data_IF_710635786322
#
_entry.id   IF_710635786322
#
_cell.length_a   1.000
_cell.length_b   1.000
_cell.length_c   1.000
_cell.angle_alpha   90.00
_cell.angle_beta   90.00
_cell.angle_gamma   90.00
#
_symmetry.space_group_name_H-M   'P 1'
#
loop_
_entity.id
_entity.type
_entity.pdbx_description
1 polymer ?
#
# COMPACT_ATOMS: atom_id res chain seq x y z
N UNK A 1 6.18 19.33 -13.62
CA UNK A 1 5.17 18.01 -13.65
C UNK A 1 3.30 18.39 -13.63
N UNK A 2 2.58 18.33 -14.92
CA UNK A 2 1.34 18.67 -14.90
C UNK A 2 0.62 16.91 -14.08
N UNK A 3 -0.67 17.06 -13.93
CA UNK A 3 -1.53 16.21 -12.86
C UNK A 3 -1.09 14.90 -13.70
N UNK A 4 -1.31 15.18 -15.25
CA UNK A 4 -1.91 14.16 -16.51
C UNK A 4 -0.36 13.39 -16.23
N UNK A 5 0.66 13.93 -16.25
CA UNK A 5 1.52 13.58 -16.48
C UNK A 5 2.24 12.50 -15.45
N UNK A 6 1.87 13.46 -14.00
CA UNK A 6 2.27 12.42 -12.59
C UNK A 6 1.49 11.46 -12.75
N UNK A 7 0.01 11.08 -13.21
CA UNK A 7 -0.79 10.13 -13.24
C UNK A 7 0.00 9.11 -14.32
N UNK A 8 -0.03 9.49 -15.38
CA UNK A 8 1.03 8.41 -16.25
C UNK A 8 2.56 7.60 -15.69
N UNK A 9 2.80 9.12 -15.22
CA UNK A 9 4.15 7.89 -14.80
C UNK A 9 4.25 7.29 -13.42
N UNK A 10 3.46 7.53 -12.60
CA UNK A 10 3.57 7.09 -11.06
C UNK A 10 2.28 6.10 -10.67
N UNK A 11 1.02 5.85 -11.56
CA UNK A 11 -0.04 5.57 -11.14
C UNK A 11 -0.16 3.70 -10.81
N UNK A 12 0.77 3.21 -11.60
CA UNK A 12 1.21 2.00 -11.56
C UNK A 12 2.06 1.90 -10.11
N UNK A 13 2.86 2.12 -9.83
CA UNK A 13 4.24 2.14 -8.85
C UNK A 13 2.89 2.99 -7.62
N UNK A 14 2.14 3.32 -7.50
CA UNK A 14 1.06 3.35 -6.24
C UNK A 14 0.01 2.69 -6.49
N UNK A 15 -0.59 2.19 -7.45
CA UNK A 15 -1.48 0.85 -7.43
C UNK A 15 -0.70 -0.45 -6.72
N UNK A 16 0.26 -0.72 -7.07
CA UNK A 16 1.39 -1.65 -6.76
C UNK A 16 1.10 -1.52 -5.03
N UNK A 17 1.91 -0.30 -4.68
CA UNK A 17 1.80 0.03 -3.39
C UNK A 17 0.44 0.01 -2.17
N UNK A 18 -0.54 0.22 -2.98
CA UNK A 18 -1.64 0.08 -2.99
C UNK A 18 -2.38 -1.22 -2.70
N UNK A 19 -2.14 -2.44 -3.62
CA UNK A 19 -2.30 -3.93 -3.18
C UNK A 19 -1.58 -4.10 -2.52
N UNK A 20 -0.17 -3.62 -2.00
CA UNK A 20 0.51 -4.67 -0.93
C UNK A 20 -0.19 -4.29 0.33
N UNK A 21 -1.21 -3.14 0.67
CA UNK A 21 -2.07 -2.47 1.40
C UNK A 21 -3.62 -3.31 1.80
N UNK A 22 -4.31 -3.05 0.11
CA UNK A 22 -5.06 -3.73 0.02
C UNK A 22 -5.74 -5.24 0.32
N UNK A 23 -4.70 -6.28 -0.37
CA UNK A 23 -4.70 -7.25 -0.86
C UNK A 23 -5.26 -7.96 -2.04
N UNK A 24 -5.94 -7.11 -2.45
CA UNK A 24 -6.80 -6.63 -4.22
C UNK A 24 -6.48 -5.95 -5.12
N UNK A 25 -6.38 -6.03 -6.44
CA UNK A 25 -6.00 -4.79 -7.30
C UNK A 25 -7.42 -3.87 -7.52
N UNK A 26 -7.94 -4.69 -7.71
CA UNK A 26 -9.44 -3.86 -7.57
C UNK A 26 -10.01 -2.94 -6.49
N UNK A 27 -9.60 -3.13 -5.16
CA UNK A 27 -9.65 -2.55 -4.44
C UNK A 27 -8.38 -1.41 -4.33
N UNK A 28 -7.31 -1.24 -5.03
CA UNK A 28 -5.73 -0.80 -5.07
C UNK A 28 -6.44 0.26 -5.52
N UNK A 29 -6.77 0.04 -7.02
CA UNK A 29 -7.07 0.89 -7.81
C UNK A 29 -7.96 1.51 -7.41
N UNK A 30 -9.33 1.17 -6.85
CA UNK A 30 -10.46 2.25 -6.62
C UNK A 30 -9.47 3.26 -5.45
N UNK A 31 -9.33 2.73 -4.42
CA UNK A 31 -8.47 3.29 -3.46
C UNK A 31 -7.13 4.62 -4.11
N UNK A 32 -6.41 4.34 -4.97
CA UNK A 32 -5.56 5.45 -5.56
C UNK A 32 -6.52 6.48 -6.35
N UNK A 33 -7.61 6.26 -7.46
CA UNK A 33 -8.46 6.91 -7.74
C UNK A 33 -9.20 7.63 -7.07
N UNK A 34 -9.73 7.49 -5.83
CA UNK A 34 -10.58 8.10 -4.83
C UNK A 34 -9.13 9.32 -4.15
N UNK A 35 -8.25 9.06 -4.15
CA UNK A 35 -7.30 9.59 -3.63
C UNK A 35 -6.44 10.87 -4.52
N UNK A 36 -6.68 10.23 -5.77
CA UNK A 36 -5.82 11.42 -7.01
C UNK A 36 -7.20 12.53 -7.27
N UNK A 37 -8.57 11.89 -7.16
CA UNK A 37 -9.67 12.42 -7.26
C UNK A 37 -9.24 13.41 -6.23
N UNK A 38 -9.31 13.31 -5.02
CA UNK A 38 -9.19 14.37 -3.70
C UNK A 38 -8.14 15.19 -3.87
N UNK A 39 -6.83 14.89 -4.34
CA UNK A 39 -5.82 15.63 -4.78
C UNK A 39 -5.92 16.53 -6.07
N UNK A 40 -6.26 16.22 -6.86
CA UNK A 40 -6.08 17.23 -7.96
C UNK A 40 -6.66 18.84 -7.51
N UNK A 41 -7.83 19.13 -7.06
CA UNK A 41 -8.00 20.57 -6.96
C UNK A 41 -6.98 21.15 -6.52
N UNK A 42 -6.11 20.76 -5.23
CA UNK A 42 -4.95 21.08 -5.10
C UNK A 42 -3.71 21.11 -5.54
N UNK A 43 -3.35 20.79 -6.78
CA UNK A 43 -2.08 19.66 -7.01
C UNK A 43 -1.40 20.93 -7.41
N UNK A 44 -1.59 21.93 -8.34
CA UNK A 44 -0.73 23.43 -8.01
C UNK A 44 0.13 24.00 -7.50
N UNK A 45 -0.59 23.45 -6.23
CA UNK A 45 -0.35 24.08 -4.44
C UNK A 45 0.70 23.56 -3.95
N UNK A 46 0.69 22.07 -4.20
CA UNK A 46 1.76 21.01 -3.67
C UNK A 46 3.30 21.52 -3.73
N UNK A 47 4.04 21.77 -2.65
CA UNK A 47 5.09 21.59 -2.58
C UNK A 47 6.15 20.62 -2.14
N UNK A 48 7.37 20.43 -2.47
CA UNK A 48 7.87 19.63 -2.53
C UNK A 48 7.27 17.93 -3.21
N UNK A 49 7.58 16.78 -2.69
CA UNK A 49 7.67 15.62 -3.54
C UNK A 49 5.84 15.08 -3.47
N UNK A 50 5.49 15.39 -4.78
CA UNK A 50 4.07 15.03 -4.99
C UNK A 50 3.86 13.54 -4.77
N UNK A 51 4.90 12.59 -5.35
CA UNK A 51 5.02 11.70 -5.14
C UNK A 51 4.79 10.74 -3.57
N UNK A 52 5.45 11.35 -2.75
CA UNK A 52 5.61 11.29 -1.05
C UNK A 52 4.03 11.85 -0.99
N UNK A 53 3.75 12.74 -1.05
CA UNK A 53 1.95 13.48 -0.41
C UNK A 53 1.18 12.49 -0.89
N UNK A 54 1.49 11.98 -2.50
CA UNK A 54 0.11 11.63 -2.84
C UNK A 54 0.14 10.07 -2.26
N UNK A 55 1.20 9.52 -1.73
CA UNK A 55 1.37 7.96 -1.11
C UNK A 55 1.42 8.53 0.31
N UNK A 56 1.47 9.38 0.79
CA UNK A 56 0.74 9.25 2.66
C UNK A 56 -0.58 9.60 2.36
N UNK A 57 -1.09 10.43 1.56
CA UNK A 57 -2.69 10.05 0.91
C UNK A 57 -3.71 9.05 0.95
N UNK A 58 -2.91 7.74 -0.02
CA UNK A 58 -3.31 6.65 -0.06
C UNK A 58 -2.64 5.80 1.30
N UNK A 59 -2.11 5.93 1.68
CA UNK A 59 -1.89 5.33 3.41
C UNK A 59 -2.63 5.77 4.84
N UNK A 60 -3.14 6.76 4.60
CA UNK A 60 -3.79 8.18 5.50
C UNK A 60 -5.18 7.02 5.19
N UNK A 61 -5.80 6.92 4.19
CA UNK A 61 -7.39 6.83 3.20
C UNK A 61 -7.03 5.12 3.83
N UNK A 62 -6.20 4.27 2.79
CA UNK A 62 -6.18 2.62 3.41
C UNK A 62 -6.22 2.74 5.24
N UNK A 63 -5.21 3.42 5.96
CA UNK A 63 -5.80 3.40 7.80
C UNK A 63 -7.20 3.89 8.00
N UNK A 64 -7.63 4.38 7.79
CA UNK A 64 -9.55 5.27 7.63
C UNK A 64 -10.33 4.68 7.25
N UNK A 65 -10.13 3.31 6.02
CA UNK A 65 -10.78 2.79 5.08
C UNK A 65 -11.56 1.90 5.99
N UNK A 66 -11.32 1.47 7.32
CA UNK A 66 -11.98 0.38 7.79
C UNK A 66 -13.24 0.28 8.07
N UNK A 67 -14.51 0.96 8.15
CA UNK A 67 -15.68 1.31 7.62
C UNK A 67 -16.48 1.08 6.38
N UNK A 68 -15.96 1.62 5.70
CA UNK A 68 -16.12 1.20 3.83
C UNK A 68 -15.55 0.53 3.60
N UNK A 69 -14.77 -0.25 3.72
CA UNK A 69 -14.37 -1.68 3.62
C UNK A 69 -15.40 -2.53 4.12
N UNK A 70 -15.53 -2.87 5.15
CA UNK A 70 -16.38 -4.16 6.12
C UNK A 70 -18.03 -3.74 5.20
N UNK A 71 -18.48 -2.86 4.52
CA UNK A 71 -19.34 -2.55 4.18
C UNK A 71 -19.58 -2.74 2.44
N UNK A 72 -18.53 -2.72 2.16
CA UNK A 72 -17.89 -3.19 0.35
C UNK A 72 -17.89 -4.77 0.25
N UNK A 73 -16.84 -5.52 1.39
CA UNK A 73 -17.09 -6.58 1.32
C UNK A 73 -17.68 -7.88 1.86
N UNK A 74 -19.31 -7.00 2.30
CA UNK A 74 -20.40 -7.44 2.48
C UNK A 74 -21.45 -7.65 1.09
N UNK A 75 -21.23 -6.45 0.24
CA UNK A 75 -22.09 -6.66 -0.83
C UNK A 75 -20.64 -7.31 -1.95
N UNK A 76 -19.96 -7.61 -1.97
CA UNK A 76 -18.67 -7.33 -3.40
C UNK A 76 -18.58 -8.77 -3.12
N UNK A 77 -19.45 -10.13 -3.01
CA UNK A 77 -19.48 -11.58 -3.22
C UNK A 77 -19.86 -11.30 -5.22
N UNK A 78 -20.33 -10.56 -5.51
CA UNK A 78 -20.98 -10.76 -6.77
C UNK A 78 -19.82 -10.08 -7.75
N UNK A 79 -19.40 -10.74 -8.84
CA UNK A 79 -18.62 -10.57 -9.50
C UNK A 79 -17.75 -9.73 -9.67
N UNK A 80 -16.32 -9.85 -10.45
CA UNK A 80 -14.89 -9.62 -10.35
C UNK A 80 -15.25 -8.58 -12.06
N UNK A 81 -15.56 -7.29 -12.23
CA UNK A 81 -15.28 -6.58 -13.58
C UNK A 81 -14.12 -7.29 -14.44
N UNK A 82 -15.14 -7.83 -15.60
CA UNK A 82 -14.50 -7.71 -16.37
C UNK A 82 -13.48 -6.76 -17.21
N UNK A 83 -12.19 -6.70 -17.20
CA UNK A 83 -11.10 -5.64 -17.72
C UNK A 83 -9.93 -4.98 -16.99
N UNK A 84 -9.69 -5.98 -16.08
CA UNK A 84 -8.28 -5.99 -15.18
C UNK A 84 -7.40 -5.73 -15.93
N UNK A 85 -6.75 -4.55 -15.76
CA UNK A 85 -5.41 -4.70 -16.35
C UNK A 85 -4.32 -5.41 -15.92
N UNK A 86 -4.46 -6.75 -15.87
CA UNK A 86 -2.93 -7.61 -15.63
C UNK A 86 -1.89 -6.38 -15.05
N UNK A 87 -1.57 -5.72 -14.37
CA UNK A 87 -0.85 -5.75 -13.81
C UNK A 87 0.35 -7.18 -13.69
N UNK A 88 1.66 -6.90 -14.32
CA UNK A 88 2.85 -8.13 -14.13
C UNK A 88 3.25 -8.23 -13.00
N UNK A 89 2.24 -8.68 -11.91
CA UNK A 89 2.68 -9.91 -10.78
C UNK A 89 3.23 -10.84 -10.84
N UNK A 90 4.36 -11.22 -10.61
CA UNK A 90 5.39 -12.50 -10.00
C UNK A 90 4.61 -12.82 -9.30
N UNK A 91 4.58 -14.32 -9.17
CA UNK A 91 3.89 -15.35 -8.43
C UNK A 91 4.75 -15.42 -6.98
N UNK A 92 5.75 -14.64 -6.82
CA UNK A 92 5.90 -14.37 -5.83
C UNK A 92 5.32 -13.11 -4.58
N UNK A 93 5.02 -12.09 -5.65
CA UNK A 93 4.14 -10.95 -5.28
C UNK A 93 2.65 -11.12 -4.91
N UNK A 94 1.80 -12.22 -5.29
CA UNK A 94 0.83 -12.70 -4.76
C UNK A 94 0.79 -13.61 -3.43
N UNK A 95 1.40 -14.17 -3.44
CA UNK A 95 1.53 -15.15 -1.83
C UNK A 95 2.15 -14.26 -1.04
N UNK A 96 2.97 -13.28 -0.85
CA UNK A 96 3.24 -12.09 -0.14
C UNK A 96 2.34 -11.34 0.13
N UNK A 97 1.34 -10.45 -0.90
CA UNK A 97 -0.19 -9.87 -0.58
C UNK A 97 -0.92 -10.71 0.29
N UNK A 98 -0.70 -12.07 -0.28
CA UNK A 98 -2.18 -13.05 0.93
C UNK A 98 -1.92 -13.00 2.23
N UNK A 99 -0.56 -13.03 2.50
CA UNK A 99 0.25 -13.18 3.73
C UNK A 99 -0.07 -11.77 4.64
N UNK A 100 0.16 -10.45 3.48
CA UNK A 100 0.54 -9.19 4.34
C UNK A 100 -1.02 -9.18 4.68
N UNK A 101 -2.31 -9.75 4.19
CA UNK A 101 -3.76 -9.58 4.67
C UNK A 101 -3.71 -9.66 5.83
N UNK A 102 -3.31 -11.01 6.04
CA UNK A 102 -2.97 -11.40 7.56
C UNK A 102 -2.87 -10.79 8.40
N UNK A 103 -1.94 -9.46 8.57
CA UNK A 103 -1.16 -8.72 9.32
C UNK A 103 -2.72 -7.74 9.77
N UNK A 104 -2.24 -7.23 11.03
CA UNK A 104 -3.03 -5.88 11.50
C UNK A 104 -2.60 -4.58 10.44
N UNK A 105 -3.57 -3.93 9.97
CA UNK A 105 -3.21 -2.84 9.40
C UNK A 105 -2.48 -1.98 9.79
N UNK A 106 -1.93 -1.77 10.77
CA UNK A 106 -0.51 -0.67 10.98
C UNK A 106 0.85 -1.62 11.46
N UNK A 107 0.73 -2.83 11.21
CA UNK A 107 1.71 -3.38 11.16
C UNK A 107 1.97 -3.95 9.28
N UNK A 108 0.89 -4.15 8.93
CA UNK A 108 1.23 -4.42 7.19
C UNK A 108 1.93 -3.17 6.62
N UNK A 109 1.60 -1.66 6.94
CA UNK A 109 1.07 -0.74 6.06
C UNK A 109 3.08 -0.38 7.23
N UNK A 110 3.69 -0.44 7.68
CA UNK A 110 4.98 -0.51 8.84
C UNK A 110 5.78 -1.55 8.04
N UNK A 111 5.57 -2.39 7.63
CA UNK A 111 6.02 -4.00 6.84
C UNK A 111 6.35 -3.11 5.36
N UNK A 112 5.35 -2.68 4.79
CA UNK A 112 5.34 -2.78 3.38
C UNK A 112 6.01 -0.87 2.91
N UNK A 113 5.96 -0.39 3.67
CA UNK A 113 6.77 1.02 3.91
C UNK A 113 8.47 1.04 3.34
N UNK A 114 8.30 -0.05 4.96
CA UNK A 114 10.08 -0.27 5.24
C UNK A 114 10.63 -0.73 4.22
N UNK A 115 10.25 -1.55 3.80
CA UNK A 115 10.73 -2.87 2.81
C UNK A 115 10.20 -2.62 1.14
N UNK A 116 9.39 -2.12 0.86
CA UNK A 116 9.05 -1.76 -0.37
C UNK A 116 9.21 -0.32 -0.71
N UNK A 117 8.35 0.56 -0.12
CA UNK A 117 9.37 2.22 -0.10
C UNK A 117 10.51 2.42 0.39
N UNK A 118 11.26 1.69 0.88
CA UNK A 118 12.11 1.67 1.43
C UNK A 118 12.38 2.86 2.73
N UNK A 119 11.33 3.47 3.50
CA UNK A 119 11.52 4.24 4.15
C UNK A 119 11.91 3.75 5.33
N UNK A 120 12.84 4.97 5.78
CA UNK A 120 12.98 5.28 7.56
C UNK A 120 12.15 4.96 8.53
N UNK A 121 12.59 4.66 9.69
CA UNK A 121 11.81 4.13 10.79
C UNK A 121 11.41 5.93 10.91
N UNK A 122 11.75 6.68 10.86
CA UNK A 122 11.74 8.34 11.38
C UNK A 122 10.72 8.92 10.31
N UNK A 123 10.84 8.26 9.19
CA UNK A 123 9.66 8.68 8.00
C UNK A 123 8.53 8.10 8.22
N UNK A 124 8.76 6.62 8.72
CA UNK A 124 7.40 6.10 8.81
C UNK A 124 6.72 6.44 9.62
N UNK A 125 7.21 6.70 10.57
CA UNK A 125 6.72 7.28 12.26
C UNK A 125 6.01 8.84 11.66
N UNK A 126 6.48 9.64 10.96
CA UNK A 126 5.94 10.97 10.25
C UNK A 126 4.70 10.82 9.96
N UNK A 127 4.61 9.23 9.35
CA UNK A 127 3.57 8.80 8.12
C UNK A 127 2.06 8.37 8.77
N UNK A 128 2.96 7.43 9.65
CA UNK A 128 1.66 6.82 10.16
C UNK A 128 1.35 7.52 11.69
N UNK A 129 1.91 8.52 12.04
CA UNK A 129 1.39 9.52 13.12
C UNK A 129 1.75 8.84 14.77
N UNK A 130 2.97 8.16 14.65
CA UNK A 130 3.34 7.35 15.79
C UNK A 130 5.06 7.91 16.32
N UNK A 131 5.56 6.75 17.23
CA UNK A 131 6.57 6.82 17.95
C UNK A 131 7.71 5.90 16.88
N UNK A 132 8.64 5.84 16.76
CA UNK A 132 10.06 5.32 16.24
C UNK A 132 9.72 3.59 16.53
N UNK A 133 9.80 3.92 18.14
CA UNK A 133 9.60 2.53 18.78
C UNK A 133 8.72 1.85 18.24
N UNK A 134 7.35 2.75 18.06
CA UNK A 134 5.66 2.25 17.63
C UNK A 134 6.34 1.14 16.53
N UNK A 135 6.72 2.24 15.35
CA UNK A 135 7.19 1.47 13.94
C UNK A 135 8.18 0.31 14.08
N UNK A 136 9.02 0.53 15.02
CA UNK A 136 10.05 -1.03 14.75
C UNK A 136 9.15 -2.06 15.56
N UNK A 137 8.40 -1.73 16.82
CA UNK A 137 7.35 -2.90 16.95
C UNK A 137 6.52 -3.76 15.83
N UNK A 138 5.87 -2.84 15.38
CA UNK A 138 4.86 -2.81 14.03
C UNK A 138 5.77 -4.06 12.60
N UNK A 139 6.78 -3.14 12.81
CA UNK A 139 7.80 -3.96 11.64
C UNK A 139 7.95 -5.37 12.48
N UNK A 140 8.64 -5.72 13.74
CA UNK A 140 8.90 -6.80 14.20
C UNK A 140 7.63 -7.76 14.33
N UNK A 141 6.82 -7.26 14.76
CA UNK A 141 5.16 -8.33 15.29
C UNK A 141 5.00 -8.61 13.41
N UNK A 142 5.26 -7.88 12.13
CA UNK A 142 4.57 -8.23 11.07
C UNK A 142 5.63 -8.86 10.21
N UNK A 143 6.72 -8.95 10.54
CA UNK A 143 8.06 -10.16 10.16
C UNK A 143 7.68 -11.15 10.55
N UNK A 144 7.79 -11.32 11.82
CA UNK A 144 7.69 -12.74 12.75
C UNK A 144 6.28 -13.18 12.41
N UNK A 145 5.37 -13.05 12.28
CA UNK A 145 3.91 -13.46 11.09
C UNK A 145 4.18 -13.28 10.20
N UNK A 146 5.04 -12.97 9.52
CA UNK A 146 5.42 -13.62 7.82
C UNK A 146 6.39 -14.16 7.49
N UNK A 147 7.51 -14.26 8.61
CA UNK A 147 8.46 -15.52 8.87
C UNK A 147 7.93 -17.14 8.99
N UNK A 148 6.99 -16.68 10.19
CA UNK A 148 6.42 -18.23 10.33
C UNK A 148 5.67 -19.01 9.15
N UNK A 149 5.01 -18.15 8.27
CA UNK A 149 4.21 -18.63 6.87
C UNK A 149 4.98 -18.84 5.82
N UNK A 150 6.22 -17.95 5.49
CA UNK A 150 6.86 -17.68 4.20
C UNK A 150 8.23 -18.68 4.67
N UNK A 151 8.48 -19.00 5.59
CA UNK A 151 9.28 -20.09 6.19
C UNK A 151 10.80 -19.60 5.46
N UNK A 152 11.52 -20.29 4.97
CA UNK A 152 12.73 -19.46 4.63
C UNK A 152 12.98 -18.67 3.33
N UNK A 153 12.30 -18.30 3.16
CA UNK A 153 11.92 -17.19 1.86
C UNK A 153 12.06 -15.64 2.20
N UNK A 154 13.29 -15.73 3.07
CA UNK A 154 14.00 -14.60 2.98
C UNK A 154 14.86 -14.29 1.72
N UNK A 155 15.26 -15.46 1.03
CA UNK A 155 15.47 -15.45 -0.40
C UNK A 155 14.24 -14.05 -1.32
N UNK A 156 13.13 -14.12 -1.81
CA UNK A 156 12.55 -13.91 -2.16
C UNK A 156 12.33 -11.90 -2.19
N UNK A 157 12.80 -11.66 -0.86
CA UNK A 157 12.15 -10.29 -0.44
C UNK A 157 14.25 -9.72 -0.68
N UNK A 158 15.17 -10.27 -0.85
CA UNK A 158 16.25 -10.01 -1.41
C UNK A 158 16.38 -9.72 -2.58
N UNK A 159 15.72 -10.53 -3.42
CA UNK A 159 15.76 -10.49 -5.20
C UNK A 159 15.32 -9.41 -5.53
N UNK A 160 14.61 -8.24 -4.98
CA UNK A 160 13.90 -6.80 -5.38
C UNK A 160 15.10 -6.03 -4.97
N UNK A 161 16.18 -5.88 -4.26
CA UNK A 161 16.77 -5.26 -4.12
C UNK A 161 17.62 -4.60 -5.47
#
# INVERSE_FOLDING_TARGET
MSFDEFVHEHQQALVRYATLLCGGQGDAEDLVQEVLIRVYPRWEALAGSRYAYVRRAVTNEFLSWRRRWSTRHIFATAELPEGRVELDWREPDERLARELRKLPRQQRAAVVLRYYEDLTDTEIAALLGCREATVRAHVSRGLAALRTVLGSSERAWRAHE
#
